data_IF_251452315070
#
_entry.id   IF_251452315070
#
_cell.length_a   1.000
_cell.length_b   1.000
_cell.length_c   1.000
_cell.angle_alpha   90.00
_cell.angle_beta   90.00
_cell.angle_gamma   90.00
#
_symmetry.space_group_name_H-M   'P 1'
#
loop_
_entity.id
_entity.type
_entity.pdbx_description
1 polymer ?
#
# COMPACT_ATOMS: atom_id res chain seq x y z
N UNK A 1 -4.68 -14.13 -0.53
CA UNK A 1 -5.37 -14.79 -1.53
C UNK A 1 -4.54 -14.91 -2.48
N UNK A 2 -4.25 -16.30 -3.06
CA UNK A 2 -3.39 -17.13 -3.47
C UNK A 2 -4.41 -17.11 -5.52
N UNK A 3 -4.87 -16.32 -5.59
CA UNK A 3 -5.49 -16.52 -6.54
C UNK A 3 -5.21 -15.26 -7.76
N UNK A 4 -4.41 -15.58 -8.80
CA UNK A 4 -4.03 -14.49 -9.76
C UNK A 4 -5.28 -14.98 -11.05
N UNK A 5 -4.63 -14.15 -12.06
CA UNK A 5 -5.62 -13.96 -13.35
C UNK A 5 -4.67 -12.84 -14.26
N UNK A 6 -5.44 -13.21 -15.73
CA UNK A 6 -4.33 -12.65 -16.83
C UNK A 6 -5.67 -12.24 -17.40
N UNK A 7 -5.59 -11.10 -18.44
CA UNK A 7 -6.74 -10.79 -19.31
C UNK A 7 -5.98 -11.25 -20.45
N UNK A 8 -7.43 -11.72 -21.32
CA UNK A 8 -7.38 -12.82 -22.52
C UNK A 8 -7.73 -11.07 -23.62
N UNK A 9 -7.50 -12.00 -24.85
CA UNK A 9 -7.85 -10.97 -26.05
C UNK A 9 -8.89 -10.12 -26.22
N UNK A 10 -9.67 -10.84 -25.15
CA UNK A 10 -11.61 -10.61 -25.18
C UNK A 10 -11.87 -9.50 -23.76
N UNK A 11 -10.13 -9.22 -23.33
CA UNK A 11 -10.21 -8.92 -21.82
C UNK A 11 -11.20 -9.32 -20.86
N UNK A 12 -11.28 -10.25 -20.77
CA UNK A 12 -11.82 -11.37 -20.38
C UNK A 12 -10.52 -12.01 -19.00
N UNK A 13 -10.88 -11.94 -17.62
CA UNK A 13 -10.05 -12.66 -16.62
C UNK A 13 -10.26 -13.84 -16.81
N UNK A 14 -8.88 -14.60 -17.09
CA UNK A 14 -8.76 -16.15 -16.81
C UNK A 14 -7.90 -16.72 -15.17
N UNK A 15 -8.51 -16.98 -14.62
CA UNK A 15 -7.61 -17.25 -13.47
C UNK A 15 -6.87 -18.30 -13.14
N UNK A 16 -5.92 -18.11 -11.87
CA UNK A 16 -5.09 -19.47 -11.76
C UNK A 16 -4.55 -18.64 -10.62
N UNK A 17 -3.38 -19.91 -10.03
CA UNK A 17 -2.93 -20.38 -8.81
C UNK A 17 -1.28 -19.70 -9.31
N UNK A 18 -0.96 -20.24 -10.85
CA UNK A 18 0.96 -19.85 -10.83
C UNK A 18 1.04 -18.54 -11.24
N UNK A 19 2.08 -18.03 -10.60
CA UNK A 19 2.42 -16.45 -10.98
C UNK A 19 3.07 -16.31 -12.19
N UNK A 20 3.30 -17.33 -13.19
CA UNK A 20 3.84 -16.88 -14.27
C UNK A 20 3.02 -18.46 -15.35
N UNK A 21 2.53 -18.21 -16.37
CA UNK A 21 1.69 -18.84 -17.40
C UNK A 21 2.82 -19.42 -18.25
N UNK A 22 2.39 -20.24 -18.83
CA UNK A 22 3.12 -21.11 -19.94
C UNK A 22 3.27 -20.70 -20.98
N UNK A 23 2.73 -19.38 -21.50
CA UNK A 23 3.24 -18.07 -22.21
C UNK A 23 4.00 -17.35 -21.38
N UNK A 24 4.49 -17.51 -20.40
CA UNK A 24 5.58 -16.39 -19.98
C UNK A 24 4.58 -14.60 -19.76
N UNK A 25 3.48 -14.88 -19.55
CA UNK A 25 2.26 -13.82 -19.08
C UNK A 25 2.72 -13.54 -17.78
N UNK A 26 3.22 -12.65 -17.16
CA UNK A 26 2.92 -12.04 -15.76
C UNK A 26 1.91 -12.13 -15.57
N UNK A 27 1.23 -12.91 -14.09
CA UNK A 27 -0.20 -13.07 -13.77
C UNK A 27 -0.77 -11.67 -12.27
N UNK A 28 -1.72 -10.84 -12.73
CA UNK A 28 -1.91 -10.08 -11.48
C UNK A 28 -3.23 -10.61 -10.28
N UNK A 29 -2.56 -10.21 -8.88
CA UNK A 29 -3.31 -10.60 -7.97
C UNK A 29 -5.06 -10.26 -7.97
N UNK A 30 -5.84 -11.45 -8.55
CA UNK A 30 -7.29 -11.08 -7.70
C UNK A 30 -7.82 -10.86 -6.79
N UNK A 31 -7.03 -10.56 -5.80
CA UNK A 31 -7.49 -9.92 -4.57
C UNK A 31 -8.08 -8.31 -5.10
N UNK A 32 -9.76 -8.05 -4.64
CA UNK A 32 -10.36 -7.05 -4.21
C UNK A 32 -9.13 -5.64 -3.56
N UNK A 33 -8.28 -6.13 -2.81
CA UNK A 33 -7.17 -5.22 -2.23
C UNK A 33 -6.46 -4.80 -2.41
N UNK A 34 -5.54 -6.08 -3.85
CA UNK A 34 -4.73 -5.87 -4.36
C UNK A 34 -5.28 -5.08 -6.19
N UNK A 35 -6.62 -5.10 -6.38
CA UNK A 35 -6.85 -4.79 -7.57
C UNK A 35 -7.14 -2.90 -7.96
N UNK A 36 -7.22 -2.43 -6.40
CA UNK A 36 -7.31 -1.27 -6.08
C UNK A 36 -5.97 -0.41 -6.07
N UNK A 37 -4.95 -0.76 -5.50
CA UNK A 37 -3.27 -0.39 -5.38
C UNK A 37 -3.34 -0.70 -6.93
N UNK A 38 -3.39 -1.79 -7.81
CA UNK A 38 -2.69 -1.79 -8.75
C UNK A 38 -3.25 -0.96 -9.90
N UNK A 39 -4.98 -0.64 -9.89
CA UNK A 39 -5.22 0.34 -10.74
C UNK A 39 -5.20 1.94 -10.76
N UNK A 40 -4.52 2.34 -9.54
CA UNK A 40 -3.82 3.54 -9.27
C UNK A 40 -2.45 3.58 -9.79
N UNK A 41 -1.56 2.21 -10.16
CA UNK A 41 -0.25 2.49 -10.24
C UNK A 41 -0.31 2.45 -12.21
N UNK A 42 -1.95 2.15 -12.92
CA UNK A 42 -1.68 2.15 -13.97
C UNK A 42 -1.97 3.88 -14.73
N UNK A 43 -2.22 4.46 -14.30
CA UNK A 43 -2.13 5.75 -14.31
C UNK A 43 -0.29 6.40 -13.52
N UNK A 44 0.03 6.00 -15.08
CA UNK A 44 1.46 7.33 -14.79
C UNK A 44 1.04 8.24 -14.95
N UNK A 45 1.03 8.79 -13.86
CA UNK A 45 1.77 10.59 -13.56
C UNK A 45 2.03 10.53 -12.44
N UNK A 46 3.42 10.26 -12.22
CA UNK A 46 4.67 10.67 -11.61
C UNK A 46 3.73 11.70 -10.67
N UNK A 47 3.64 11.94 -9.49
CA UNK A 47 3.68 12.58 -8.34
C UNK A 47 3.91 11.70 -6.85
N UNK A 48 4.83 12.20 -6.35
CA UNK A 48 5.18 11.76 -4.67
C UNK A 48 3.57 12.24 -3.68
N UNK A 49 2.87 11.13 -4.07
CA UNK A 49 1.58 11.99 -3.12
C UNK A 49 0.88 10.53 -2.92
N UNK A 50 1.64 9.59 -2.49
CA UNK A 50 1.06 8.35 -2.00
C UNK A 50 1.71 8.32 -0.08
N UNK A 51 2.47 9.59 -0.04
CA UNK A 51 3.08 9.49 1.37
C UNK A 51 3.18 11.03 1.98
N UNK A 52 1.96 11.86 1.51
CA UNK A 52 1.28 12.99 1.92
C UNK A 52 -0.24 12.46 2.12
N UNK A 53 -0.91 12.16 2.89
CA UNK A 53 -1.09 13.08 3.89
C UNK A 53 -1.56 12.05 5.44
N UNK A 54 -0.86 11.56 6.75
CA UNK A 54 -1.25 12.04 7.81
C UNK A 54 -1.46 13.11 8.51
N UNK A 55 -2.93 13.91 7.22
CA UNK A 55 -2.88 15.16 7.71
C UNK A 55 -3.16 15.77 9.15
N UNK A 56 -2.32 16.58 10.05
CA UNK A 56 -2.51 17.47 11.46
C UNK A 56 -3.58 17.49 11.11
N UNK A 57 -5.11 17.29 11.85
CA UNK A 57 -6.12 17.31 12.11
C UNK A 57 -6.47 17.98 13.21
N UNK A 58 -7.00 19.25 13.48
CA UNK A 58 -6.97 19.93 14.43
C UNK A 58 -7.55 19.43 15.58
N UNK A 59 -8.99 18.79 15.14
CA UNK A 59 -10.25 18.54 15.52
C UNK A 59 -9.90 16.58 15.92
N UNK A 60 -8.56 16.20 16.47
CA UNK A 60 -8.01 15.12 16.45
C UNK A 60 -8.20 14.60 17.68
N UNK A 61 -9.31 14.24 18.69
CA UNK A 61 -10.29 13.78 19.37
C UNK A 61 -8.96 12.86 20.79
N UNK A 62 -7.94 11.85 19.78
CA UNK A 62 -7.03 11.15 20.47
C UNK A 62 -5.97 11.08 19.91
N UNK A 63 -5.38 12.66 19.98
CA UNK A 63 -4.02 12.92 19.77
C UNK A 63 -3.46 12.37 21.11
N UNK A 64 -3.88 13.15 22.34
CA UNK A 64 -3.32 12.92 23.50
C UNK A 64 -3.07 11.18 24.02
N UNK A 65 -4.41 10.11 23.81
CA UNK A 65 -3.80 9.29 23.56
C UNK A 65 -3.04 8.12 23.03
N UNK A 66 -2.75 9.10 22.12
CA UNK A 66 -1.36 8.51 20.58
C UNK A 66 -0.69 8.69 21.32
N UNK A 67 0.11 10.51 21.66
CA UNK A 67 1.22 9.98 22.25
C UNK A 67 1.93 9.31 23.41
N UNK A 68 0.78 9.39 24.58
CA UNK A 68 0.83 8.32 25.67
C UNK A 68 1.06 7.16 25.11
N UNK A 69 0.75 6.26 24.11
CA UNK A 69 1.20 5.00 23.87
C UNK A 69 2.59 5.37 23.14
N UNK A 70 2.55 6.18 22.25
CA UNK A 70 4.24 6.59 21.82
C UNK A 70 4.88 6.96 22.66
N UNK A 71 4.95 7.14 23.57
CA UNK A 71 5.48 7.43 24.69
C UNK A 71 6.11 6.18 25.65
N UNK A 72 4.94 4.70 26.00
CA UNK A 72 5.10 3.76 26.18
C UNK A 72 6.26 2.94 25.87
N UNK A 73 5.68 2.88 24.73
CA UNK A 73 6.46 2.17 23.65
C UNK A 73 8.13 2.70 23.20
N UNK A 74 8.51 3.97 23.86
CA UNK A 74 9.54 4.51 23.33
C UNK A 74 10.04 5.00 21.49
N UNK A 75 8.87 4.89 21.17
CA UNK A 75 8.84 5.41 19.49
C UNK A 75 8.87 6.52 19.09
N UNK A 76 8.42 7.40 20.13
CA UNK A 76 8.47 8.97 20.21
C UNK A 76 9.97 9.53 19.51
N UNK A 77 10.00 10.30 18.12
CA UNK A 77 11.22 10.39 17.81
C UNK A 77 11.95 11.52 18.66
N UNK A 78 11.08 12.12 19.64
CA UNK A 78 12.05 12.90 20.68
C UNK A 78 13.07 12.46 21.76
N UNK A 79 12.84 11.26 21.48
CA UNK A 79 13.43 10.08 22.42
C UNK A 79 14.69 9.45 21.97
N UNK A 80 14.67 9.58 20.51
CA UNK A 80 15.94 9.20 19.55
C UNK A 80 17.00 9.81 19.80
N UNK A 81 18.69 9.20 19.86
CA UNK A 81 19.02 9.91 19.85
C UNK A 81 19.73 10.91 18.74
N UNK A 82 19.77 12.27 19.03
CA UNK A 82 19.67 13.31 17.35
C UNK A 82 21.02 12.54 16.27
N UNK A 83 20.36 12.52 14.96
CA UNK A 83 21.09 11.83 13.89
C UNK A 83 22.80 12.73 14.17
N UNK A 84 23.69 11.93 13.62
CA UNK A 84 24.76 12.71 13.51
C UNK A 84 25.03 13.49 12.18
N UNK A 85 25.07 14.43 12.37
CA UNK A 85 25.17 15.76 10.78
C UNK A 85 25.93 14.97 9.25
#
# INVERSE_FOLDING_TARGET
MHLMYTLDEDGKRVYTLKKVTPGGKITRSAHPGTFWLNALASSQSDTLQTLLLARFSPDDKFARHRVTIKKRFGILPTQLPAKPM
#
